data_IF_501223867528
#
_entry.id   IF_501223867528
#
_cell.length_a   1.000
_cell.length_b   1.000
_cell.length_c   1.000
_cell.angle_alpha   90.00
_cell.angle_beta   90.00
_cell.angle_gamma   90.00
#
_symmetry.space_group_name_H-M   'P 1'
#
loop_
_entity.id
_entity.type
_entity.pdbx_description
1 polymer ?
#
# COMPACT_ATOMS: atom_id res chain seq x y z
N UNK A 1 26.04 0.25 -7.09
CA UNK A 1 25.00 1.13 -6.58
C UNK A 1 23.83 1.24 -6.46
N UNK A 2 23.57 1.97 -7.50
CA UNK A 2 22.29 2.53 -7.82
C UNK A 2 21.28 2.18 -9.11
N UNK A 3 22.08 0.39 -9.76
CA UNK A 3 21.25 -0.29 -10.37
C UNK A 3 20.47 -0.99 -9.49
N UNK A 4 20.78 -1.32 -7.92
CA UNK A 4 20.32 -1.60 -6.73
C UNK A 4 19.06 -1.19 -6.23
N UNK A 5 19.33 -0.08 -6.03
CA UNK A 5 18.44 0.67 -5.36
C UNK A 5 17.41 0.83 -6.50
N UNK A 6 17.54 0.68 -7.78
CA UNK A 6 16.23 0.95 -8.90
C UNK A 6 15.74 -0.18 -9.20
N UNK A 7 16.36 -1.60 -8.79
CA UNK A 7 15.36 -2.86 -8.48
C UNK A 7 15.14 -2.86 -7.44
N UNK A 8 15.09 -2.65 -5.92
CA UNK A 8 14.43 -2.66 -5.03
C UNK A 8 13.11 -1.45 -4.88
N UNK A 9 13.51 -0.21 -6.34
CA UNK A 9 12.12 0.15 -6.46
C UNK A 9 11.40 -0.15 -7.25
N UNK A 10 11.52 -0.52 -8.24
CA UNK A 10 11.12 -1.34 -8.97
C UNK A 10 10.01 -2.59 -8.56
N UNK A 11 10.46 -3.52 -7.64
CA UNK A 11 9.96 -4.36 -6.68
C UNK A 11 9.25 -4.30 -5.67
N UNK A 12 9.58 -3.05 -4.96
CA UNK A 12 8.21 -2.04 -4.07
C UNK A 12 7.43 -1.56 -4.78
N UNK A 13 7.23 -1.11 -6.06
CA UNK A 13 6.58 -0.86 -7.12
C UNK A 13 5.49 -1.61 -6.85
N UNK A 14 5.98 -3.35 -7.69
CA UNK A 14 4.94 -4.15 -7.91
C UNK A 14 4.77 -5.14 -6.59
N UNK A 15 5.10 -5.24 -6.14
CA UNK A 15 5.18 -6.05 -4.91
C UNK A 15 3.71 -6.39 -4.78
N UNK A 16 2.85 -5.84 -4.46
CA UNK A 16 0.93 -6.41 -5.28
C UNK A 16 1.22 -7.23 -6.11
N UNK A 17 1.79 -7.25 -7.51
CA UNK A 17 1.28 -8.26 -8.37
C UNK A 17 1.56 -9.82 -7.96
N UNK A 18 2.35 -10.42 -6.57
CA UNK A 18 2.89 -11.33 -6.40
C UNK A 18 1.45 -12.02 -5.42
N UNK A 19 0.29 -11.05 -5.17
CA UNK A 19 -0.38 -11.31 -4.28
C UNK A 19 -1.66 -11.61 -4.86
N UNK A 20 -2.62 -12.30 -4.54
CA UNK A 20 -4.00 -12.42 -5.70
C UNK A 20 -5.54 -11.57 -4.96
N UNK A 21 -5.88 -10.95 -5.74
CA UNK A 21 -6.52 -9.86 -5.36
C UNK A 21 -7.92 -10.40 -4.50
N UNK A 22 -8.27 -11.40 -4.31
CA UNK A 22 -9.12 -12.11 -3.78
C UNK A 22 -8.57 -14.37 -3.27
N UNK A 23 -9.00 -14.31 -1.83
CA UNK A 23 -8.46 -15.96 -1.50
C UNK A 23 -9.53 -16.90 -2.39
N UNK A 24 -9.42 -17.92 -2.88
CA UNK A 24 -9.72 -19.05 -3.46
C UNK A 24 -11.08 -19.01 -2.31
N UNK A 25 -10.90 -19.35 -0.92
CA UNK A 25 -12.22 -19.75 -0.18
C UNK A 25 -13.13 -18.66 -0.53
N UNK A 26 -13.01 -17.11 -1.01
CA UNK A 26 -13.83 -16.04 -0.82
C UNK A 26 -14.52 -15.87 -2.21
N UNK A 27 -13.80 -16.40 -3.07
CA UNK A 27 -14.03 -16.48 -4.68
C UNK A 27 -15.26 -17.56 -4.84
N UNK A 28 -15.09 -18.55 -3.92
CA UNK A 28 -15.71 -19.67 -4.25
C UNK A 28 -17.08 -19.79 -3.84
N UNK A 29 -16.95 -19.01 -2.21
CA UNK A 29 -18.15 -19.19 -1.67
C UNK A 29 -18.98 -17.47 -1.75
N UNK A 30 -18.48 -16.41 -2.75
CA UNK A 30 -18.73 -15.48 -3.97
C UNK A 30 -20.09 -16.36 -5.00
N UNK A 31 -19.09 -17.53 -5.30
CA UNK A 31 -19.75 -17.90 -6.59
C UNK A 31 -20.74 -18.56 -6.16
N UNK A 32 -21.08 -19.52 -4.84
CA UNK A 32 -21.99 -19.56 -4.52
C UNK A 32 -23.62 -19.06 -4.39
N UNK A 33 -22.48 -17.95 -3.66
CA UNK A 33 -23.69 -16.90 -2.90
C UNK A 33 -25.17 -16.15 -4.54
N UNK A 34 -23.82 -16.02 -5.61
CA UNK A 34 -24.07 -15.84 -6.78
C UNK A 34 -25.60 -16.43 -7.62
N UNK A 35 -25.04 -17.93 -7.18
CA UNK A 35 -25.77 -19.11 -7.81
C UNK A 35 -26.85 -19.68 -6.90
N UNK A 36 -27.16 -18.97 -5.98
CA UNK A 36 -28.10 -19.10 -5.13
C UNK A 36 -29.02 -18.22 -5.55
N UNK A 37 -28.98 -16.66 -5.64
CA UNK A 37 -28.87 -15.53 -5.62
C UNK A 37 -30.31 -15.89 -7.35
N UNK A 38 -29.67 -16.14 -8.23
CA UNK A 38 -29.64 -16.49 -9.29
C UNK A 38 -30.76 -18.06 -9.56
N UNK A 39 -31.01 -18.80 -8.84
CA UNK A 39 -31.76 -19.71 -8.25
C UNK A 39 -33.11 -19.26 -7.73
N UNK A 40 -33.08 -18.28 -7.11
CA UNK A 40 -33.92 -17.82 -6.38
C UNK A 40 -34.97 -16.67 -7.01
N UNK A 41 -33.97 -15.88 -7.95
CA UNK A 41 -34.44 -15.05 -8.96
C UNK A 41 -35.41 -15.95 -10.15
N UNK A 42 -34.78 -17.09 -10.34
CA UNK A 42 -35.34 -17.91 -11.04
C UNK A 42 -36.95 -18.17 -10.61
N UNK A 43 -36.64 -18.75 -9.57
CA UNK A 43 -38.41 -19.41 -8.73
C UNK A 43 -39.04 -18.22 -8.71
N UNK A 44 -38.89 -16.88 -8.42
CA UNK A 44 -39.86 -15.38 -8.45
C UNK A 44 -40.29 -15.53 -9.45
N UNK A 45 -39.17 -15.73 -11.08
CA UNK A 45 -40.24 -15.36 -11.93
C UNK A 45 -41.18 -16.38 -12.47
N UNK A 46 -40.79 -17.72 -12.09
CA UNK A 46 -41.92 -19.00 -12.20
C UNK A 46 -42.97 -18.57 -11.21
N UNK A 47 -43.24 -17.91 -10.00
CA UNK A 47 -43.44 -17.38 -9.35
C UNK A 47 -45.28 -16.30 -10.15
N UNK A 48 -44.13 -15.71 -10.44
CA UNK A 48 -44.57 -14.31 -11.65
C UNK A 48 -45.27 -15.40 -12.71
N UNK A 49 -44.83 -15.98 -13.25
CA UNK A 49 -45.66 -16.50 -14.50
C UNK A 49 -46.95 -17.56 -14.37
N UNK A 50 -46.77 -18.27 -12.98
CA UNK A 50 -47.72 -18.84 -12.78
C UNK A 50 -49.24 -18.35 -12.51
N UNK A 51 -48.49 -16.94 -11.57
CA UNK A 51 -49.90 -16.22 -11.60
C UNK A 51 -50.58 -15.50 -12.21
N UNK A 52 -49.41 -15.02 -13.77
CA UNK A 52 -50.07 -14.42 -14.99
C UNK A 52 -50.75 -15.34 -15.86
N UNK A 53 -50.18 -16.73 -15.80
CA UNK A 53 -51.02 -17.37 -16.79
C UNK A 53 -52.32 -17.91 -15.92
N UNK A 54 -52.18 -17.86 -14.61
CA UNK A 54 -53.52 -18.34 -13.41
C UNK A 54 -54.68 -17.09 -14.17
N UNK A 55 -54.20 -15.87 -14.30
CA UNK A 55 -54.95 -14.69 -14.32
C UNK A 55 -55.39 -14.96 -15.88
N UNK A 56 -54.78 -14.75 -16.31
CA UNK A 56 -55.30 -15.15 -18.08
C UNK A 56 -56.12 -16.55 -18.58
N UNK A 57 -56.45 -17.40 -17.56
CA UNK A 57 -57.35 -18.53 -17.34
C UNK A 57 -56.48 -19.49 -18.11
N UNK A 58 -54.94 -19.38 -18.73
CA UNK A 58 -54.25 -20.26 -18.96
C UNK A 58 -53.90 -21.79 -18.54
N UNK A 59 -54.09 -21.27 -16.86
CA UNK A 59 -53.89 -22.47 -15.63
C UNK A 59 -55.04 -22.83 -14.66
N UNK A 60 -55.46 -23.87 -14.49
CA UNK A 60 -57.18 -24.04 -13.67
C UNK A 60 -56.16 -23.71 -11.97
N UNK A 61 -57.42 -23.39 -11.22
CA UNK A 61 -57.13 -23.57 -10.02
C UNK A 61 -56.11 -24.80 -9.02
N UNK A 62 -57.02 -25.21 -9.98
CA UNK A 62 -56.17 -27.14 -9.30
C UNK A 62 -55.07 -26.71 -9.29
N UNK A 63 -54.25 -26.47 -10.99
CA UNK A 63 -53.25 -26.82 -11.04
C UNK A 63 -51.99 -25.50 -10.60
N UNK A 64 -52.81 -24.39 -10.38
CA UNK A 64 -52.07 -22.86 -9.33
C UNK A 64 -52.15 -23.75 -7.81
N UNK A 65 -52.94 -24.42 -7.40
CA UNK A 65 -52.77 -24.96 -5.86
C UNK A 65 -52.02 -25.94 -5.34
N UNK A 66 -51.47 -27.11 -6.82
CA UNK A 66 -50.75 -27.94 -6.40
C UNK A 66 -49.62 -27.47 -6.51
N UNK A 67 -49.09 -26.51 -7.40
CA UNK A 67 -48.22 -26.63 -7.84
C UNK A 67 -46.83 -25.07 -7.37
N UNK A 68 -47.69 -24.11 -7.01
CA UNK A 68 -47.79 -22.86 -6.06
C UNK A 68 -46.97 -23.41 -4.55
N UNK A 69 -47.43 -24.10 -4.17
CA UNK A 69 -46.80 -24.23 -2.49
C UNK A 69 -44.77 -24.76 -2.15
N UNK A 70 -45.13 -25.84 -3.64
CA UNK A 70 -43.66 -26.46 -3.93
C UNK A 70 -42.39 -25.14 -4.01
N UNK A 71 -43.10 -24.44 -5.52
CA UNK A 71 -42.38 -23.55 -6.12
C UNK A 71 -42.01 -22.31 -4.75
N UNK A 72 -42.87 -22.12 -4.35
CA UNK A 72 -42.90 -21.18 -2.99
C UNK A 72 -42.35 -21.60 -1.67
N UNK A 73 -42.24 -22.94 -1.58
CA UNK A 73 -41.05 -23.14 -0.24
C UNK A 73 -39.67 -23.27 -1.09
N UNK A 74 -39.43 -23.88 -2.18
CA UNK A 74 -38.57 -23.86 -2.92
C UNK A 74 -38.03 -22.59 -2.62
N UNK A 75 -38.67 -21.12 -3.51
CA UNK A 75 -38.04 -19.99 -2.92
C UNK A 75 -37.20 -19.77 -2.12
N UNK A 76 -38.28 -19.87 -0.72
CA UNK A 76 -37.98 -19.53 0.52
C UNK A 76 -36.67 -20.24 1.01
N UNK A 77 -36.59 -21.64 0.72
CA UNK A 77 -35.37 -22.27 0.85
C UNK A 77 -33.69 -21.74 0.44
N UNK A 78 -34.05 -21.45 -1.30
CA UNK A 78 -33.24 -20.67 -1.64
C UNK A 78 -32.81 -19.03 -1.14
N UNK A 79 -33.98 -18.76 -0.67
CA UNK A 79 -33.92 -16.92 -0.14
C UNK A 79 -32.69 -17.18 1.21
N UNK A 80 -32.89 -18.38 2.50
CA UNK A 80 -32.56 -18.58 3.81
C UNK A 80 -30.62 -18.80 2.78
N UNK A 81 -30.79 -19.85 2.20
CA UNK A 81 -29.70 -20.48 1.41
C UNK A 81 -28.57 -19.33 1.05
N UNK A 82 -29.30 -18.19 0.45
CA UNK A 82 -28.46 -16.77 0.06
C UNK A 82 -27.97 -15.94 1.05
N UNK A 83 -29.13 -15.88 2.19
CA UNK A 83 -28.57 -14.94 3.32
C UNK A 83 -27.46 -15.62 4.02
N UNK A 84 -27.80 -16.78 4.41
CA UNK A 84 -26.23 -17.73 5.06
C UNK A 84 -25.73 -17.70 4.21
N UNK A 85 -25.26 -18.22 2.84
CA UNK A 85 -24.18 -17.65 2.14
C UNK A 85 -23.28 -15.97 2.19
N UNK A 86 -24.61 -15.62 2.19
CA UNK A 86 -23.87 -13.58 2.34
C UNK A 86 -23.63 -13.55 3.73
N UNK A 87 -23.89 -14.05 4.47
CA UNK A 87 -23.67 -13.55 6.24
C UNK A 87 -21.85 -14.29 5.80
N UNK A 88 -22.01 -15.61 5.44
CA UNK A 88 -20.41 -16.27 5.30
C UNK A 88 -19.46 -15.46 4.45
N UNK A 89 -19.90 -14.69 3.59
CA UNK A 89 -18.98 -13.99 2.40
C UNK A 89 -18.88 -12.60 3.17
N UNK A 90 -19.11 -12.18 4.08
CA UNK A 90 -19.06 -10.50 4.73
C UNK A 90 -18.38 -11.35 6.07
N UNK A 91 -18.33 -12.40 6.97
CA UNK A 91 -17.05 -12.94 7.65
C UNK A 91 -16.10 -13.05 7.19
N UNK A 92 -15.92 -14.02 5.90
CA UNK A 92 -15.08 -14.07 5.22
C UNK A 92 -14.43 -12.58 4.77
N UNK A 93 -14.88 -11.80 4.46
CA UNK A 93 -14.41 -10.69 4.00
C UNK A 93 -13.84 -9.99 4.80
N UNK A 94 -14.52 -9.95 6.48
CA UNK A 94 -13.59 -9.25 7.24
C UNK A 94 -12.98 -9.99 7.59
N UNK A 95 -12.42 -11.10 7.65
CA UNK A 95 -11.02 -11.64 7.93
C UNK A 95 -10.00 -11.58 6.90
N UNK A 96 -10.31 -11.11 5.47
CA UNK A 96 -9.25 -10.74 4.49
C UNK A 96 -8.95 -9.26 4.84
N UNK A 97 -9.72 -8.25 5.80
CA UNK A 97 -9.37 -7.07 5.59
C UNK A 97 -8.15 -6.82 6.34
N UNK A 98 -7.23 -5.79 5.75
CA UNK A 98 -5.89 -5.63 6.94
C UNK A 98 -5.35 -3.97 6.12
N UNK A 99 -5.66 -3.38 8.07
CA UNK A 99 -5.48 -1.82 8.19
C UNK A 99 -6.16 -1.62 7.76
N UNK A 100 -8.02 -1.94 7.88
CA UNK A 100 -9.08 -1.45 6.83
C UNK A 100 -9.01 -1.56 5.11
N UNK A 101 -7.87 -1.79 4.69
CA UNK A 101 -8.36 -2.54 3.00
C UNK A 101 -9.07 -3.43 3.19
N UNK A 102 -9.75 -3.86 1.84
CA UNK A 102 -10.60 -4.79 1.62
C UNK A 102 -9.48 -6.45 1.43
N UNK A 103 -8.48 -6.46 1.05
CA UNK A 103 -7.64 -7.53 1.07
C UNK A 103 -5.77 -7.46 0.92
N UNK A 104 -5.08 -8.13 0.66
CA UNK A 104 -3.65 -7.71 1.13
C UNK A 104 -3.29 -7.09 -0.07
N UNK A 105 -3.91 -6.95 -1.34
CA UNK A 105 -3.48 -6.38 -2.42
C UNK A 105 -3.80 -5.39 -2.45
N UNK A 106 -4.85 -4.66 -1.80
CA UNK A 106 -4.96 -3.41 -2.40
C UNK A 106 -4.30 -2.60 -1.26
N UNK A 107 -3.82 -3.26 -0.40
CA UNK A 107 -3.07 -2.89 0.78
C UNK A 107 -1.93 -2.15 0.12
N UNK A 108 -1.07 -3.55 -0.54
CA UNK A 108 -0.37 -3.35 -0.88
C UNK A 108 -0.12 -2.24 -2.10
N UNK A 109 -0.98 -2.56 -2.95
CA UNK A 109 -0.99 -1.06 -3.99
C UNK A 109 -1.43 -0.16 -3.06
N UNK A 110 -2.08 0.52 -2.38
CA UNK A 110 -1.61 1.27 -1.48
C UNK A 110 -0.45 1.89 -0.88
N UNK A 111 0.29 0.82 -0.49
CA UNK A 111 1.82 1.46 0.19
C UNK A 111 2.55 1.51 -0.72
N UNK A 112 2.77 0.62 -2.16
CA UNK A 112 3.96 0.60 -3.03
C UNK A 112 4.14 1.92 -3.42
N UNK A 113 3.17 3.03 -3.60
CA UNK A 113 3.42 4.67 -4.11
C UNK A 113 4.19 5.36 -3.14
N UNK A 114 3.47 5.16 -2.05
CA UNK A 114 4.67 6.05 -0.79
C UNK A 114 5.96 5.48 -0.32
N UNK A 115 5.99 4.23 -0.51
CA UNK A 115 7.33 3.29 -0.27
C UNK A 115 8.46 4.18 -1.46
N UNK A 116 7.54 4.02 -2.62
CA UNK A 116 8.86 4.23 -3.39
C UNK A 116 9.25 5.76 -3.60
N UNK A 117 8.21 6.84 -3.24
CA UNK A 117 8.72 8.31 -3.17
C UNK A 117 9.47 8.45 -2.00
N UNK A 118 9.39 7.10 -0.69
CA UNK A 118 9.90 7.49 0.48
C UNK A 118 11.33 7.04 -0.01
N UNK A 119 11.65 6.04 -0.87
CA UNK A 119 13.23 5.22 -1.00
C UNK A 119 13.83 6.84 -1.81
N UNK A 120 13.11 7.01 -2.89
CA UNK A 120 13.46 8.25 -3.66
C UNK A 120 14.03 9.27 -2.82
N UNK A 121 13.10 9.81 -2.17
CA UNK A 121 13.16 10.97 -0.94
C UNK A 121 14.58 10.42 -0.26
N UNK A 122 15.48 9.59 0.11
CA UNK A 122 16.03 8.97 1.16
C UNK A 122 17.47 9.11 0.01
N UNK A 123 17.15 8.85 -0.96
CA UNK A 123 18.63 8.30 -2.08
C UNK A 123 18.41 9.79 -2.50
N UNK A 124 17.48 10.86 -2.91
CA UNK A 124 17.62 12.52 -3.01
C UNK A 124 18.59 13.27 -1.97
N UNK A 125 18.38 12.22 -0.55
CA UNK A 125 18.98 13.15 0.46
C UNK A 125 20.23 12.77 0.66
N UNK A 126 20.45 11.40 0.46
CA UNK A 126 22.01 11.23 0.31
C UNK A 126 22.86 11.88 -0.70
N UNK A 127 22.20 12.14 -2.10
CA UNK A 127 23.44 12.80 -2.96
C UNK A 127 23.23 14.37 -2.79
N UNK A 128 22.40 14.92 -2.05
CA UNK A 128 22.64 16.29 -1.77
C UNK A 128 23.75 16.50 -0.74
N UNK A 129 24.62 15.44 -0.29
CA UNK A 129 25.54 15.87 0.66
C UNK A 129 26.68 15.55 -0.30
N UNK A 130 26.73 15.08 -1.52
CA UNK A 130 27.52 15.20 -2.73
C UNK A 130 28.65 16.62 -2.75
N UNK A 131 29.77 16.66 -3.27
CA UNK A 131 30.44 17.76 -3.12
C UNK A 131 30.11 18.31 -5.01
N UNK A 132 29.96 17.29 -5.89
CA UNK A 132 30.03 17.62 -7.41
C UNK A 132 28.72 18.18 -7.56
N UNK A 133 27.63 18.38 -6.44
CA UNK A 133 26.56 19.43 -6.75
C UNK A 133 26.29 20.32 -5.66
N UNK A 134 27.18 21.29 -5.04
CA UNK A 134 27.08 22.30 -3.80
C UNK A 134 26.02 22.88 -4.84
N UNK A 135 25.98 23.63 -5.96
CA UNK A 135 24.80 24.69 -6.22
C UNK A 135 23.55 24.32 -6.21
N UNK A 136 23.50 23.02 -6.27
CA UNK A 136 22.06 22.11 -6.74
C UNK A 136 21.53 21.20 -4.84
N UNK A 137 22.47 21.64 -3.84
CA UNK A 137 22.21 20.47 -2.68
C UNK A 137 21.61 21.61 -2.07
N UNK A 138 20.80 22.39 -1.74
CA UNK A 138 19.84 23.22 -1.09
C UNK A 138 18.86 22.44 -1.86
N UNK A 139 18.70 23.01 -3.10
CA UNK A 139 17.44 22.27 -3.84
C UNK A 139 16.95 21.38 -3.93
N UNK A 140 17.85 19.90 -4.16
CA UNK A 140 18.11 18.83 -3.91
C UNK A 140 17.52 18.37 -2.35
N UNK A 141 18.00 18.96 -1.68
CA UNK A 141 17.97 18.58 0.04
C UNK A 141 16.18 19.12 0.13
N UNK A 142 16.00 20.11 -0.59
CA UNK A 142 14.78 20.85 -0.08
C UNK A 142 13.36 19.46 -0.47
N UNK A 143 13.77 19.50 -1.52
CA UNK A 143 12.68 18.19 -2.49
C UNK A 143 12.78 17.00 -1.81
N UNK A 144 13.96 16.48 -1.49
CA UNK A 144 13.97 15.19 -0.86
C UNK A 144 13.45 15.26 0.73
N UNK A 145 13.21 16.65 1.12
CA UNK A 145 12.36 16.71 2.16
C UNK A 145 10.51 17.04 2.14
N UNK A 146 10.28 17.15 1.11
CA UNK A 146 9.34 17.47 0.27
C UNK A 146 8.65 16.18 0.46
N UNK A 147 9.73 15.26 -0.50
CA UNK A 147 8.86 14.05 -1.07
C UNK A 147 8.45 12.98 0.23
N UNK A 148 9.44 13.41 1.03
CA UNK A 148 9.50 12.27 2.52
C UNK A 148 8.62 12.75 3.58
N UNK A 149 8.05 13.75 3.30
CA UNK A 149 7.46 14.28 4.00
C UNK A 149 5.80 13.67 3.45
N UNK A 150 5.31 13.78 2.09
CA UNK A 150 4.31 13.45 1.48
C UNK A 150 4.43 11.70 1.49
N UNK A 151 5.22 11.17 1.40
CA UNK A 151 5.13 9.88 1.54
C UNK A 151 4.93 9.57 2.74
N UNK A 152 5.51 9.78 4.07
CA UNK A 152 5.80 9.60 5.04
C UNK A 152 3.77 10.09 5.54
N UNK A 153 3.37 11.14 5.21
CA UNK A 153 2.09 11.21 5.30
C UNK A 153 1.29 10.30 4.87
N UNK A 154 1.23 9.63 3.32
CA UNK A 154 0.22 8.70 3.22
C UNK A 154 0.92 7.29 3.59
N UNK A 155 1.76 6.96 4.20
CA UNK A 155 2.03 5.89 5.00
C UNK A 155 1.43 6.06 6.61
N UNK A 156 1.21 7.28 6.92
CA UNK A 156 0.53 7.33 8.04
C UNK A 156 -1.14 7.11 7.94
N UNK A 157 -1.68 7.45 6.58
CA UNK A 157 -2.85 7.44 6.29
C UNK A 157 -3.19 6.16 6.28
N UNK A 158 -2.32 5.50 5.62
CA UNK A 158 -2.39 3.84 5.30
C UNK A 158 -2.40 2.70 6.45
N UNK A 159 -1.39 3.13 7.70
CA UNK A 159 -1.26 2.33 9.03
C UNK A 159 -2.50 2.87 9.83
N UNK A 160 -3.14 3.90 9.76
CA UNK A 160 -4.16 4.14 10.93
C UNK A 160 -5.14 4.42 9.41
N UNK A 161 -5.88 3.48 9.66
CA UNK A 161 -7.38 3.45 8.55
C UNK A 161 -8.31 3.96 10.01
N UNK A 162 -7.92 5.27 9.80
CA UNK A 162 -9.21 5.80 10.76
C UNK A 162 -11.07 5.93 10.50
N UNK A 163 -11.25 5.20 11.62
CA UNK A 163 -12.66 5.13 11.95
C UNK A 163 -13.09 6.40 13.08
N UNK A 164 -12.02 5.79 13.96
CA UNK A 164 -12.79 6.61 15.37
C UNK A 164 -12.03 7.81 15.87
N UNK A 165 -10.46 8.17 15.18
CA UNK A 165 -9.68 9.11 16.01
C UNK A 165 -10.38 10.70 16.07
N UNK A 166 -10.56 11.37 16.74
CA UNK A 166 -10.74 12.45 16.52
C UNK A 166 -9.83 13.92 16.07
N UNK A 167 -10.69 14.49 15.21
CA UNK A 167 -9.62 15.29 14.00
C UNK A 167 -8.77 15.95 14.66
N UNK A 168 -8.07 16.47 15.90
CA UNK A 168 -7.17 16.97 16.77
C UNK A 168 -6.14 15.83 16.61
N UNK A 169 -6.44 14.78 17.08
CA UNK A 169 -4.90 13.57 17.34
C UNK A 169 -4.17 13.68 16.07
N UNK A 170 -5.15 14.18 14.94
CA UNK A 170 -4.67 13.36 13.18
C UNK A 170 -3.63 14.89 12.96
N UNK A 171 -3.66 16.22 12.91
CA UNK A 171 -3.25 17.38 13.35
C UNK A 171 -1.81 16.99 14.21
N UNK A 172 -2.24 16.81 15.26
CA UNK A 172 -0.89 16.66 16.30
C UNK A 172 -0.25 15.47 15.94
N UNK A 173 -0.70 13.84 15.48
CA UNK A 173 0.54 13.23 14.49
C UNK A 173 1.27 13.73 13.50
N UNK A 174 0.53 14.43 12.79
CA UNK A 174 1.36 15.11 11.59
C UNK A 174 2.34 15.72 12.11
N UNK A 175 1.78 16.99 12.88
CA UNK A 175 3.01 17.48 13.69
C UNK A 175 4.66 16.84 14.29
N UNK A 176 4.20 15.70 14.92
CA UNK A 176 4.98 14.84 15.68
C UNK A 176 5.68 13.96 14.67
N UNK A 177 4.93 13.59 13.74
CA UNK A 177 5.85 13.20 12.69
C UNK A 177 6.98 13.96 12.14
N UNK A 178 6.49 15.01 11.65
CA UNK A 178 7.07 16.02 10.90
C UNK A 178 8.39 16.76 11.67
N UNK A 179 8.06 16.69 12.77
CA UNK A 179 9.21 16.98 13.58
C UNK A 179 10.49 16.32 13.99
N UNK A 180 10.03 14.61 14.17
CA UNK A 180 10.73 13.26 14.35
C UNK A 180 11.86 13.23 13.25
N UNK A 181 10.89 13.36 11.67
CA UNK A 181 11.61 13.32 10.70
C UNK A 181 12.67 14.57 10.85
N UNK A 182 12.24 15.76 10.83
CA UNK A 182 13.29 16.73 10.69
C UNK A 182 14.44 16.48 11.32
N UNK A 183 14.14 15.73 12.70
CA UNK A 183 15.51 16.01 13.68
C UNK A 183 16.07 14.73 13.41
N UNK A 184 15.91 13.73 13.02
CA UNK A 184 16.59 12.57 12.70
C UNK A 184 17.40 12.28 11.41
N UNK A 185 16.40 13.18 10.34
CA UNK A 185 17.51 13.80 9.34
C UNK A 185 18.27 14.73 9.95
N UNK A 186 18.02 15.86 10.39
CA UNK A 186 19.32 16.56 10.72
C UNK A 186 20.38 16.12 11.67
N UNK A 187 19.95 14.89 12.40
CA UNK A 187 21.23 13.55 12.90
C UNK A 187 21.44 13.23 12.14
N UNK A 188 21.09 12.74 11.29
CA UNK A 188 22.18 11.93 10.12
C UNK A 188 22.66 13.33 9.08
N UNK A 189 22.50 13.80 9.02
CA UNK A 189 23.22 14.46 7.43
C UNK A 189 24.58 15.74 8.60
N UNK A 190 24.10 15.84 9.86
CA UNK A 190 25.43 16.30 10.76
C UNK A 190 25.92 15.13 11.26
N UNK A 191 26.25 13.83 11.29
CA UNK A 191 26.92 12.76 11.56
C UNK A 191 27.56 12.65 9.58
N UNK A 192 27.33 12.95 8.90
CA UNK A 192 27.49 12.56 7.90
C UNK A 192 28.74 13.75 7.48
N UNK A 193 28.27 14.74 7.95
CA UNK A 193 29.25 15.71 7.61
C UNK A 193 30.60 15.28 8.60
N UNK A 194 30.44 14.83 9.64
CA UNK A 194 31.50 15.18 10.78
C UNK A 194 32.62 13.69 10.05
N UNK A 195 31.98 12.58 9.49
CA UNK A 195 32.69 11.77 8.89
C UNK A 195 33.22 12.17 7.58
N UNK A 196 32.96 13.14 6.99
CA UNK A 196 33.52 13.01 5.68
C UNK A 196 34.52 14.76 5.97
N UNK A 197 33.99 15.22 6.85
CA UNK A 197 35.29 15.96 7.16
C UNK A 197 36.34 15.53 7.76
N UNK A 198 36.09 14.62 8.53
CA UNK A 198 37.33 13.36 9.05
C UNK A 198 38.00 12.97 7.87
N UNK A 199 37.50 12.66 7.30
CA UNK A 199 38.14 11.30 5.70
C UNK A 199 39.09 12.44 5.12
N UNK A 200 38.31 13.93 4.99
CA UNK A 200 39.11 14.82 4.34
C UNK A 200 40.82 15.31 4.78
N UNK A 201 40.08 15.75 6.38
CA UNK A 201 41.60 16.14 7.16
C UNK A 201 43.03 14.97 7.43
N UNK A 202 42.17 13.56 7.02
CA UNK A 202 42.60 12.22 6.92
C UNK A 202 43.86 12.64 5.49
N UNK A 203 43.04 12.34 4.57
CA UNK A 203 43.62 12.89 3.11
C UNK A 203 44.54 13.78 2.86
N UNK A 204 44.26 15.10 3.41
CA UNK A 204 44.89 16.34 3.03
C UNK A 204 46.11 16.29 3.81
N UNK A 205 46.36 15.00 5.43
CA UNK A 205 47.58 15.07 6.43
C UNK A 205 48.17 14.42 5.51
N UNK A 206 47.79 13.19 4.90
CA UNK A 206 48.69 11.99 4.04
C UNK A 206 49.42 12.73 3.18
N UNK A 207 48.39 13.51 2.26
CA UNK A 207 49.00 14.60 0.71
C UNK A 207 50.38 15.16 1.55
N UNK A 208 50.43 16.36 2.82
CA UNK A 208 51.32 17.02 3.43
C UNK A 208 52.59 16.19 3.34
N UNK A 209 52.51 14.67 4.21
CA UNK A 209 53.63 14.37 4.80
C UNK A 209 53.95 13.52 3.33
N UNK A 210 53.40 12.89 2.03
CA UNK A 210 54.20 12.71 1.10
C UNK A 210 54.77 13.64 0.10
N UNK A 211 54.49 15.06 0.03
CA UNK A 211 54.83 16.23 -0.05
C UNK A 211 56.41 16.62 0.48
N UNK A 212 55.76 16.69 1.97
CA UNK A 212 57.10 16.80 3.09
C UNK A 212 58.27 16.09 2.65
N UNK A 213 58.05 14.41 2.09
CA UNK A 213 59.13 13.14 1.82
C UNK A 213 59.69 13.35 0.83
N UNK A 214 59.20 13.87 -0.35
CA UNK A 214 59.29 14.36 -1.85
C UNK A 214 60.45 15.42 -1.54
N UNK A 215 60.06 16.65 -0.96
CA UNK A 215 60.71 17.94 -0.83
C UNK A 215 62.13 17.51 -0.63
N UNK A 216 62.03 16.38 0.65
CA UNK A 216 63.51 16.04 1.52
C UNK A 216 64.31 15.08 0.33
N UNK A 217 63.33 14.24 0.28
CA UNK A 217 64.43 13.16 -0.84
C UNK A 217 65.40 14.45 -1.81
N UNK A 218 64.53 15.49 -2.43
CA UNK A 218 65.12 16.32 -3.43
C UNK A 218 66.56 17.07 -2.88
N UNK A 219 66.28 17.26 -1.60
CA UNK A 219 67.57 18.16 -1.09
C UNK A 219 68.40 17.52 -0.78
N UNK A 220 68.75 15.98 -0.50
CA UNK A 220 69.15 15.38 0.18
C UNK A 220 70.38 14.58 -1.31
N UNK A 221 69.51 14.75 -2.45
CA UNK A 221 69.91 14.26 -4.23
C UNK A 221 70.89 15.54 -4.43
N UNK A 222 70.36 16.45 -3.70
CA UNK A 222 71.45 18.31 -4.17
C UNK A 222 72.50 18.46 -3.51
N UNK A 223 73.11 17.11 -2.31
CA UNK A 223 73.93 17.56 -1.97
C UNK A 223 74.95 16.82 -2.55
#
# INVERSE_FOLDING_TARGET
MFYVVAIVIAIAAFLHIFFNPESKNLSEIRKKHSEAKLERNKLNQDILILITDYTNNKVTSSQLNSSLPDIIDNYKQREIDALQLFELLNKEKEKEKIFGFKNIHTFLYALSLPLCFLIISVVMLFFSVSEDLKQLSKAITFLGFTIMFISLFFLSWIFLPISDMPYWSYILSIFICAFLISFFTKLILNWRIKIFKKKYSIDRTKFLESALELSANIIDKSK
#
